data_IF_285937287060
#
_entry.id   IF_285937287060
#
_cell.length_a   1.000
_cell.length_b   1.000
_cell.length_c   1.000
_cell.angle_alpha   90.00
_cell.angle_beta   90.00
_cell.angle_gamma   90.00
#
_symmetry.space_group_name_H-M   'P 1'
#
loop_
_entity.id
_entity.type
_entity.pdbx_description
1 polymer ?
#
# COMPACT_ATOMS: atom_id res chain seq x y z
N UNK A 1 8.45 7.95 -30.70
CA UNK A 1 8.53 8.26 -28.34
C UNK A 1 9.42 7.80 -28.18
N UNK A 2 9.90 6.46 -28.56
CA UNK A 2 11.41 5.85 -27.69
C UNK A 2 12.61 6.79 -27.84
N UNK A 3 13.12 7.29 -29.09
CA UNK A 3 13.93 7.92 -29.47
C UNK A 3 13.99 9.53 -28.67
N UNK A 4 12.68 9.99 -28.09
CA UNK A 4 12.74 11.75 -27.57
C UNK A 4 13.05 10.64 -25.73
N UNK A 5 13.11 9.99 -25.15
CA UNK A 5 12.96 9.32 -23.92
C UNK A 5 14.60 9.10 -23.75
N UNK A 6 15.32 8.59 -24.86
CA UNK A 6 16.88 8.53 -24.84
C UNK A 6 17.44 9.49 -25.10
N UNK A 7 17.16 10.57 -25.90
CA UNK A 7 17.77 11.92 -25.90
C UNK A 7 17.68 11.77 -24.62
N UNK A 8 16.65 12.20 -24.24
CA UNK A 8 16.38 12.26 -22.39
C UNK A 8 17.00 12.20 -21.46
N UNK A 9 16.92 11.05 -21.41
CA UNK A 9 18.08 10.21 -20.48
C UNK A 9 19.69 10.65 -20.92
N UNK A 10 19.77 10.81 -21.64
CA UNK A 10 21.19 11.42 -22.37
C UNK A 10 21.20 12.38 -21.94
N UNK A 11 20.32 14.06 -21.63
CA UNK A 11 20.05 14.93 -20.93
C UNK A 11 20.09 15.36 -19.33
N UNK A 12 20.41 13.66 -19.00
CA UNK A 12 20.45 13.97 -17.49
C UNK A 12 21.01 12.76 -17.18
N UNK A 13 22.12 12.62 -18.13
CA UNK A 13 23.03 11.87 -17.49
C UNK A 13 23.21 10.55 -17.16
N UNK A 14 22.17 9.81 -17.64
CA UNK A 14 21.83 8.31 -17.88
C UNK A 14 22.12 7.52 -18.83
N UNK A 15 23.34 8.10 -19.31
CA UNK A 15 23.81 7.17 -20.39
C UNK A 15 24.16 5.45 -20.58
N UNK A 16 24.46 5.00 -19.21
CA UNK A 16 24.21 4.04 -18.68
C UNK A 16 23.10 2.66 -18.97
N UNK A 17 21.97 3.34 -18.79
CA UNK A 17 20.57 2.74 -19.36
C UNK A 17 20.31 2.76 -21.12
N UNK A 18 20.82 3.85 -21.58
CA UNK A 18 20.73 4.07 -22.97
C UNK A 18 21.22 2.82 -23.75
N UNK A 19 22.81 2.56 -23.07
CA UNK A 19 23.50 1.69 -23.98
C UNK A 19 23.68 -0.29 -23.57
N UNK A 20 22.02 0.18 -22.93
CA UNK A 20 21.44 -1.54 -22.71
C UNK A 20 20.63 -2.08 -23.64
N UNK A 21 19.70 -0.73 -23.79
CA UNK A 21 18.23 -1.05 -24.66
C UNK A 21 18.72 -1.84 -25.80
N UNK A 22 19.69 -2.04 -26.70
CA UNK A 22 19.63 -2.72 -27.76
C UNK A 22 19.25 -4.81 -27.71
N UNK A 23 19.56 -5.02 -26.70
CA UNK A 23 19.35 -6.18 -26.26
C UNK A 23 18.56 -6.44 -24.97
N UNK A 24 17.22 -5.54 -24.01
CA UNK A 24 16.79 -5.60 -23.57
C UNK A 24 15.56 -4.67 -23.82
N UNK A 25 14.35 -6.10 -24.27
CA UNK A 25 12.52 -5.42 -24.17
C UNK A 25 12.27 -5.08 -23.23
N UNK A 26 12.70 -5.43 -22.09
CA UNK A 26 12.07 -5.14 -20.76
C UNK A 26 12.29 -4.26 -20.29
N UNK A 27 13.94 -3.09 -20.41
CA UNK A 27 14.10 -1.92 -20.11
C UNK A 27 13.76 -1.48 -21.33
N UNK A 28 12.98 -1.45 -22.20
CA UNK A 28 12.53 -0.85 -23.15
C UNK A 28 11.10 -0.47 -22.59
N UNK A 29 10.60 -1.37 -22.32
CA UNK A 29 9.30 -1.40 -21.80
C UNK A 29 9.12 -0.43 -20.47
N UNK A 30 9.81 -0.81 -19.80
CA UNK A 30 9.72 0.64 -18.49
C UNK A 30 10.01 1.48 -18.84
N UNK A 31 11.23 1.96 -19.66
CA UNK A 31 11.80 3.16 -20.10
C UNK A 31 10.25 4.54 -20.54
N UNK A 32 9.22 3.96 -21.33
CA UNK A 32 8.21 3.61 -21.63
C UNK A 32 7.30 4.39 -20.93
N UNK A 33 7.40 3.51 -19.02
CA UNK A 33 6.32 4.01 -18.44
C UNK A 33 6.93 4.81 -17.29
N UNK A 34 8.02 5.30 -17.47
CA UNK A 34 8.57 5.68 -16.23
C UNK A 34 8.66 7.19 -17.03
N UNK A 35 8.16 8.25 -16.27
CA UNK A 35 8.19 9.74 -15.41
C UNK A 35 9.48 10.42 -15.28
N UNK A 36 10.51 10.20 -16.09
CA UNK A 36 11.63 10.73 -15.47
C UNK A 36 12.14 12.28 -15.26
N UNK A 37 10.99 12.95 -15.71
CA UNK A 37 10.92 14.63 -15.44
C UNK A 37 10.76 14.59 -13.70
N UNK A 38 9.69 13.87 -13.72
CA UNK A 38 9.28 13.94 -12.00
C UNK A 38 9.98 12.65 -10.75
N UNK A 39 10.98 11.77 -11.40
CA UNK A 39 11.47 11.64 -10.58
C UNK A 39 13.10 12.14 -10.42
N UNK A 40 13.60 12.63 -11.79
CA UNK A 40 14.63 13.85 -11.65
C UNK A 40 14.19 14.94 -10.26
N UNK A 41 12.60 15.82 -10.51
CA UNK A 41 12.48 16.53 -9.24
C UNK A 41 12.15 15.99 -8.21
N UNK A 42 11.78 14.77 -7.79
CA UNK A 42 11.90 14.12 -6.44
C UNK A 42 13.44 14.49 -6.06
N UNK A 43 14.04 13.47 -6.75
CA UNK A 43 15.88 13.66 -6.27
C UNK A 43 16.18 14.79 -5.89
N UNK A 44 16.22 15.58 -7.00
CA UNK A 44 16.41 17.16 -6.98
C UNK A 44 15.88 17.76 -5.39
N UNK A 45 14.79 17.29 -5.18
CA UNK A 45 13.94 17.86 -4.06
C UNK A 45 14.95 17.30 -2.47
N UNK A 46 15.18 16.17 -2.36
CA UNK A 46 15.41 15.17 -1.30
C UNK A 46 17.16 16.15 -0.94
N UNK A 47 17.49 16.76 -2.11
CA UNK A 47 18.73 17.49 -1.96
C UNK A 47 18.79 18.63 -1.49
N UNK A 48 17.44 19.33 -1.38
CA UNK A 48 17.55 20.69 -0.51
C UNK A 48 17.47 20.65 0.86
N UNK A 49 17.64 20.98 1.81
CA UNK A 49 17.99 21.54 3.18
C UNK A 49 16.67 22.69 2.79
N UNK A 50 15.63 22.55 3.02
CA UNK A 50 14.18 23.27 3.45
C UNK A 50 13.96 23.45 4.27
N UNK A 51 14.73 24.36 5.45
CA UNK A 51 14.42 24.59 7.01
C UNK A 51 12.99 24.30 7.08
N UNK A 52 12.80 23.67 8.19
CA UNK A 52 11.13 23.29 8.53
C UNK A 52 10.99 24.52 9.56
N UNK A 53 10.24 25.38 9.21
CA UNK A 53 9.69 26.69 9.92
C UNK A 53 9.15 26.12 11.17
N UNK A 54 9.43 25.51 12.21
CA UNK A 54 8.43 25.12 13.39
C UNK A 54 7.42 26.23 14.30
N UNK A 55 7.47 27.27 13.66
CA UNK A 55 6.45 28.33 13.97
C UNK A 55 4.65 28.08 13.25
N UNK A 56 5.14 26.99 12.15
CA UNK A 56 3.66 26.53 11.16
C UNK A 56 3.15 25.34 11.53
N UNK A 57 3.81 25.08 12.72
CA UNK A 57 2.55 23.48 12.93
C UNK A 57 2.47 24.38 14.33
N UNK A 58 0.84 23.92 13.93
CA UNK A 58 -0.09 24.04 14.77
C UNK A 58 -0.57 22.21 15.13
N UNK A 59 -0.57 22.51 16.54
CA UNK A 59 -1.05 20.74 17.38
C UNK A 59 -2.44 20.10 16.55
N UNK A 60 -2.53 19.36 15.82
CA UNK A 60 -3.59 18.56 15.16
C UNK A 60 -4.57 18.48 16.62
N UNK A 61 -5.83 18.86 15.81
CA UNK A 61 -7.40 18.57 17.09
C UNK A 61 -7.06 17.27 16.98
N UNK A 62 -7.61 16.50 18.46
CA UNK A 62 -7.67 14.75 18.68
C UNK A 62 -8.99 14.82 19.65
N UNK A 63 -9.71 13.71 19.02
CA UNK A 63 -10.55 13.23 20.08
C UNK A 63 -10.03 12.42 21.16
N UNK A 64 -9.81 12.49 22.27
CA UNK A 64 -9.46 11.34 23.18
C UNK A 64 -10.32 10.86 24.07
N UNK A 65 -10.96 9.48 23.48
CA UNK A 65 -11.55 8.39 23.03
C UNK A 65 -12.13 7.88 25.03
N UNK A 66 -10.98 8.35 26.12
CA UNK A 66 -11.23 8.34 27.19
C UNK A 66 -11.58 9.81 28.03
N UNK A 67 -11.74 10.72 27.39
CA UNK A 67 -12.43 11.87 27.57
C UNK A 67 -13.88 12.42 27.35
N UNK A 68 -14.05 11.57 26.58
CA UNK A 68 -15.75 11.54 25.99
C UNK A 68 -16.68 11.42 26.77
N UNK A 69 -17.58 12.09 27.07
CA UNK A 69 -18.59 11.80 27.81
C UNK A 69 -19.50 10.29 27.08
N UNK A 70 -20.43 9.61 28.46
CA UNK A 70 -21.16 9.12 27.86
C UNK A 70 -22.33 9.11 26.28
N UNK A 71 -22.76 10.02 26.57
CA UNK A 71 -23.72 10.97 25.13
C UNK A 71 -22.73 11.15 24.20
N UNK A 72 -21.72 11.77 24.04
CA UNK A 72 -20.73 12.08 23.02
C UNK A 72 -20.26 10.76 22.00
N UNK A 73 -19.64 9.45 23.50
CA UNK A 73 -19.36 8.23 22.90
C UNK A 73 -20.39 7.76 22.19
N UNK A 74 -22.15 7.86 22.76
CA UNK A 74 -22.95 7.11 22.17
C UNK A 74 -23.71 7.68 21.09
N UNK A 75 -23.18 9.21 20.68
CA UNK A 75 -23.70 9.60 19.05
C UNK A 75 -22.97 9.04 18.46
N UNK A 76 -21.53 9.05 18.50
CA UNK A 76 -20.39 8.80 17.54
C UNK A 76 -20.41 7.31 17.09
N UNK A 77 -20.80 6.45 17.87
CA UNK A 77 -21.08 4.83 18.18
C UNK A 77 -22.47 4.61 17.26
N UNK A 78 -23.47 5.71 17.35
CA UNK A 78 -24.78 5.36 16.54
C UNK A 78 -24.33 5.78 15.37
N UNK A 79 -23.61 6.91 14.98
CA UNK A 79 -22.93 6.94 13.56
C UNK A 79 -22.91 6.18 12.69
N UNK A 80 -21.41 5.70 13.68
CA UNK A 80 -20.46 4.81 13.40
C UNK A 80 -21.43 3.12 12.75
N UNK A 81 -22.39 2.62 13.86
CA UNK A 81 -23.10 1.64 13.49
C UNK A 81 -24.07 2.04 11.90
N UNK A 82 -24.24 3.41 12.18
CA UNK A 82 -25.54 3.79 10.45
C UNK A 82 -24.35 3.30 9.51
N UNK A 83 -23.37 3.74 9.26
CA UNK A 83 -22.42 3.85 8.63
C UNK A 83 -21.75 2.03 8.12
N UNK A 84 -21.60 1.56 9.17
CA UNK A 84 -21.36 0.15 8.80
C UNK A 84 -23.20 -0.77 8.49
N UNK A 85 -24.03 -0.58 9.18
CA UNK A 85 -25.28 -1.12 8.69
C UNK A 85 -25.75 -0.67 7.30
N UNK A 86 -25.53 0.14 7.10
CA UNK A 86 -25.56 0.58 5.76
C UNK A 86 -24.97 0.36 4.19
N UNK A 87 -23.94 -0.54 4.54
CA UNK A 87 -22.86 -0.68 3.84
C UNK A 87 -21.97 0.07 3.42
N UNK A 88 -22.04 1.55 4.08
CA UNK A 88 -20.92 2.51 3.54
C UNK A 88 -19.58 2.33 3.97
N UNK A 89 -19.19 1.53 4.55
CA UNK A 89 -17.77 1.21 5.56
C UNK A 89 -17.16 -0.06 4.84
N UNK A 90 -15.81 0.28 4.44
CA UNK A 90 -14.54 -0.36 3.89
C UNK A 90 -13.46 -0.53 4.78
N UNK A 91 -12.87 -1.51 4.57
CA UNK A 91 -11.32 -1.67 5.03
C UNK A 91 -10.31 -1.96 4.21
N UNK A 92 -9.05 -1.07 4.19
CA UNK A 92 -7.76 -1.22 3.09
C UNK A 92 -6.89 -1.53 4.14
N UNK A 93 -6.20 -2.89 3.93
CA UNK A 93 -5.00 -2.99 4.34
C UNK A 93 -4.13 -3.06 3.36
N UNK A 94 -2.85 -2.14 4.53
CA UNK A 94 -1.46 -2.32 3.57
C UNK A 94 -0.61 -3.18 3.78
N UNK A 95 -0.31 -4.22 3.01
CA UNK A 95 0.13 -5.42 2.72
C UNK A 95 1.56 -5.76 1.78
N UNK A 96 2.19 -4.63 1.63
CA UNK A 96 2.77 -4.59 0.59
C UNK A 96 4.57 -5.32 1.04
N UNK A 97 4.59 -4.99 2.80
CA UNK A 97 5.63 -5.39 3.30
C UNK A 97 6.13 -7.13 3.30
N UNK A 98 7.26 -7.24 3.18
CA UNK A 98 7.84 -8.52 3.82
C UNK A 98 8.23 -9.18 4.85
N UNK A 99 8.26 -10.08 5.33
CA UNK A 99 8.08 -10.42 7.20
C UNK A 99 9.71 -10.41 7.71
N UNK A 100 10.47 -9.76 6.69
CA UNK A 100 11.94 -10.27 7.27
C UNK A 100 12.18 -9.88 8.26
N UNK A 101 11.84 -8.58 9.76
CA UNK A 101 12.04 -8.37 10.33
C UNK A 101 11.39 -8.96 11.78
N UNK A 102 10.69 -10.03 11.29
CA UNK A 102 10.04 -11.07 12.22
C UNK A 102 10.96 -12.48 11.91
N UNK A 103 11.68 -12.48 10.77
CA UNK A 103 12.27 -13.63 10.73
C UNK A 103 11.36 -14.63 10.08
N UNK A 104 10.65 -13.80 9.05
CA UNK A 104 9.70 -14.75 7.61
C UNK A 104 10.12 -14.52 6.86
N UNK A 105 10.37 -15.65 5.93
CA UNK A 105 10.53 -16.05 4.86
C UNK A 105 8.56 -15.84 3.97
N UNK A 106 8.56 -14.57 3.76
CA UNK A 106 7.61 -14.14 2.81
C UNK A 106 6.69 -13.09 3.05
N UNK A 107 5.16 -12.87 2.63
CA UNK A 107 4.38 -11.35 2.86
C UNK A 107 3.89 -11.52 4.07
N UNK A 108 3.98 -10.45 5.20
CA UNK A 108 4.15 -10.33 6.28
C UNK A 108 2.45 -10.64 7.03
N UNK A 109 1.54 -10.83 5.88
CA UNK A 109 0.25 -10.96 6.78
C UNK A 109 0.28 -12.71 6.74
N UNK A 110 1.22 -13.19 5.90
CA UNK A 110 1.10 -15.10 6.29
C UNK A 110 1.81 -15.27 7.60
N UNK A 111 2.26 -14.26 8.33
CA UNK A 111 2.99 -14.74 9.50
C UNK A 111 2.24 -15.33 10.71
N UNK A 112 2.53 -16.05 11.15
CA UNK A 112 1.67 -16.93 12.33
C UNK A 112 1.92 -16.29 13.63
N UNK A 113 1.46 -16.04 14.25
CA UNK A 113 1.68 -15.43 16.03
C UNK A 113 0.90 -16.54 16.38
N UNK A 114 1.92 -17.04 18.50
CA UNK A 114 1.07 -17.81 18.68
C UNK A 114 0.60 -16.82 19.96
N UNK A 115 -0.71 -16.79 20.09
CA UNK A 115 -1.56 -16.50 20.66
C UNK A 115 -2.11 -17.30 22.28
N UNK A 116 -2.92 -16.85 23.14
CA UNK A 116 -3.35 -17.63 23.89
C UNK A 116 -4.22 -18.83 23.26
N UNK A 117 -5.35 -18.20 22.68
CA UNK A 117 -6.15 -18.89 22.10
C UNK A 117 -5.35 -19.98 20.80
N UNK A 118 -4.10 -20.04 20.68
CA UNK A 118 -3.83 -20.86 19.81
C UNK A 118 -3.05 -20.65 18.22
N UNK A 119 -2.73 -20.71 17.50
CA UNK A 119 -1.88 -19.93 16.05
C UNK A 119 -2.51 -19.44 15.43
N UNK A 120 -3.14 -18.06 14.98
CA UNK A 120 -3.21 -17.32 14.11
C UNK A 120 -2.33 -17.05 12.95
N UNK A 121 -2.70 -16.79 11.50
CA UNK A 121 -1.76 -15.72 10.56
C UNK A 121 -2.76 -14.49 10.91
N UNK A 122 -1.86 -13.29 10.32
CA UNK A 122 -1.83 -12.09 10.65
C UNK A 122 -3.53 -11.81 9.88
N UNK A 123 -3.22 -11.84 8.77
CA UNK A 123 -4.60 -11.88 7.51
C UNK A 123 -5.88 -12.61 8.15
N UNK A 124 -5.91 -13.99 8.98
CA UNK A 124 -6.71 -14.90 9.30
C UNK A 124 -7.25 -13.76 10.88
N UNK A 125 -6.90 -13.08 11.22
CA UNK A 125 -6.83 -11.90 12.77
C UNK A 125 -7.88 -10.91 12.29
N UNK A 126 -7.36 -10.25 10.91
CA UNK A 126 -7.92 -9.49 10.31
C UNK A 126 -9.55 -9.84 9.84
N UNK A 127 -9.16 -10.96 8.89
CA UNK A 127 -10.40 -11.74 8.69
C UNK A 127 -12.06 -11.66 9.55
N UNK A 128 -10.96 -12.03 11.07
CA UNK A 128 -11.97 -12.71 12.13
C UNK A 128 -12.66 -11.70 12.74
N UNK A 129 -12.25 -10.69 12.54
CA UNK A 129 -12.58 -9.41 12.85
C UNK A 129 -13.71 -8.48 12.04
N UNK A 130 -13.22 -8.61 10.15
CA UNK A 130 -14.92 -8.68 9.85
C UNK A 130 -15.83 -9.52 9.81
N UNK A 131 -15.63 -10.32 9.94
CA UNK A 131 -16.86 -11.93 10.17
C UNK A 131 -16.70 -11.29 11.79
N UNK A 132 -16.82 -11.18 12.56
CA UNK A 132 -17.42 -10.15 13.60
C UNK A 132 -18.57 -8.86 13.45
N UNK A 133 -18.08 -8.61 12.54
CA UNK A 133 -18.55 -7.07 12.15
C UNK A 133 -19.71 -7.83 11.33
N UNK A 134 -19.49 -8.69 10.38
CA UNK A 134 -20.44 -9.18 9.70
C UNK A 134 -21.98 -10.07 10.71
N UNK A 135 -21.34 -11.08 11.43
CA UNK A 135 -22.06 -11.56 12.65
C UNK A 135 -22.95 -10.26 13.22
N UNK A 136 -22.16 -9.19 13.48
CA UNK A 136 -23.26 -8.17 14.74
C UNK A 136 -24.06 -7.35 13.91
N UNK A 137 -23.30 -7.31 12.44
CA UNK A 137 -23.96 -6.26 11.42
C UNK A 137 -25.22 -6.88 10.44
N UNK A 138 -24.78 -8.00 9.98
CA UNK A 138 -25.24 -8.92 9.07
C UNK A 138 -24.74 -8.33 7.28
N UNK A 139 -23.75 -7.21 7.83
CA UNK A 139 -23.42 -6.77 6.42
C UNK A 139 -21.80 -7.22 5.99
N UNK A 140 -21.64 -7.25 5.04
CA UNK A 140 -19.94 -8.08 4.87
C UNK A 140 -19.24 -6.76 4.25
N UNK A 141 -18.29 -6.66 4.78
CA UNK A 141 -17.62 -5.66 4.75
C UNK A 141 -16.52 -5.68 3.05
N UNK A 142 -16.27 -4.64 2.43
CA UNK A 142 -15.38 -5.13 1.19
C UNK A 142 -13.93 -4.80 1.62
N UNK A 143 -13.01 -5.55 1.53
CA UNK A 143 -11.63 -5.53 2.18
C UNK A 143 -10.85 -5.59 0.53
N UNK A 144 -9.69 -4.38 0.83
CA UNK A 144 -8.62 -4.27 -0.12
C UNK A 144 -7.94 -4.34 0.23
N UNK A 145 -6.63 -5.29 -0.37
CA UNK A 145 -5.28 -5.38 0.30
C UNK A 145 -4.30 -5.32 -0.61
N UNK A 146 -4.09 -4.01 -0.44
CA UNK A 146 -3.07 -3.16 -1.78
C UNK A 146 -1.62 -4.30 -0.83
N UNK A 147 -0.76 -4.98 -1.98
CA UNK A 147 0.31 -5.86 -1.57
C UNK A 147 1.28 -4.85 -2.74
N UNK A 148 2.51 -5.72 -2.77
CA UNK A 148 3.62 -5.06 -3.50
C UNK A 148 3.91 -5.80 -5.07
N UNK A 149 4.64 -5.83 -6.15
CA UNK A 149 5.06 -6.58 -6.83
C UNK A 149 5.51 -7.86 -6.83
N UNK A 150 6.58 -7.74 -5.46
CA UNK A 150 7.66 -9.35 -5.16
C UNK A 150 6.46 -9.59 -4.36
N UNK A 151 5.20 -9.29 -3.22
CA UNK A 151 4.63 -10.53 -2.67
C UNK A 151 2.94 -10.62 -3.32
N UNK A 152 2.53 -9.78 -4.66
CA UNK A 152 1.30 -9.88 -4.86
C UNK A 152 0.75 -11.80 -5.00
N UNK A 153 1.63 -12.15 -5.61
CA UNK A 153 1.46 -13.52 -6.04
C UNK A 153 0.84 -14.76 -4.98
N UNK A 154 2.05 -14.48 -3.96
CA UNK A 154 2.29 -14.81 -3.12
C UNK A 154 1.24 -15.01 -1.56
N UNK A 155 0.96 -13.76 -1.85
CA UNK A 155 -0.19 -13.20 -0.96
C UNK A 155 -1.78 -13.62 -1.03
N UNK A 156 -1.85 -13.62 -2.97
CA UNK A 156 -3.37 -14.25 -3.32
C UNK A 156 -3.16 -15.69 -3.47
N UNK A 157 -2.12 -16.50 -3.71
CA UNK A 157 -2.26 -17.89 -3.53
C UNK A 157 -1.91 -18.16 -1.99
N UNK A 158 -1.82 -17.80 -0.83
CA UNK A 158 -1.97 -17.54 0.55
C UNK A 158 -3.39 -17.76 0.37
N UNK A 159 -3.93 -16.46 0.54
CA UNK A 159 -5.36 -16.41 0.82
C UNK A 159 -6.35 -17.65 -0.01
N UNK A 160 -6.42 -17.87 -1.39
CA UNK A 160 -6.83 -19.00 -1.52
C UNK A 160 -6.46 -20.04 -1.32
N UNK A 161 -5.55 -20.58 -0.42
CA UNK A 161 -5.15 -22.19 0.13
C UNK A 161 -5.98 -22.17 1.00
N UNK A 162 -5.80 -21.21 1.70
CA UNK A 162 -6.77 -20.50 3.42
C UNK A 162 -8.58 -20.51 2.91
N UNK A 163 -9.21 -21.19 2.13
CA UNK A 163 -10.29 -20.45 1.31
C UNK A 163 -10.67 -19.36 1.81
N UNK A 164 -9.46 -17.94 1.85
CA UNK A 164 -9.99 -16.66 2.79
C UNK A 164 -10.72 -16.77 3.94
N UNK A 165 -10.08 -18.00 4.90
CA UNK A 165 -10.46 -18.16 6.04
C UNK A 165 -11.95 -18.07 6.70
N UNK A 166 -12.86 -18.32 5.00
CA UNK A 166 -14.66 -18.62 5.23
C UNK A 166 -14.90 -17.25 4.83
N UNK A 167 -14.12 -16.07 4.69
CA UNK A 167 -14.92 -14.44 4.11
C UNK A 167 -15.22 -14.33 2.39
N UNK A 168 -16.28 -13.79 2.23
CA UNK A 168 -16.42 -13.87 0.70
C UNK A 168 -15.45 -13.13 -0.26
N UNK A 169 -14.84 -14.24 -1.36
CA UNK A 169 -13.66 -13.88 -2.00
C UNK A 169 -14.02 -12.86 -2.71
N UNK A 170 -15.62 -12.53 -2.87
CA UNK A 170 -16.01 -11.66 -4.15
C UNK A 170 -15.62 -9.89 -3.56
N UNK A 171 -15.75 -10.44 -1.93
CA UNK A 171 -15.64 -9.12 -0.94
C UNK A 171 -14.69 -8.85 -0.79
N UNK A 172 -13.47 -9.64 -1.28
CA UNK A 172 -11.52 -9.14 -1.27
C UNK A 172 -11.12 -8.59 -2.29
N UNK A 173 -10.20 -7.76 -2.20
CA UNK A 173 -9.95 -7.41 -3.36
C UNK A 173 -8.50 -7.12 -3.40
N UNK A 174 -7.42 -7.59 -4.01
CA UNK A 174 -6.32 -7.34 -3.95
C UNK A 174 -5.62 -6.31 -5.17
N UNK A 175 -4.83 -5.60 -4.86
CA UNK A 175 -4.45 -4.30 -5.37
C UNK A 175 -2.64 -3.85 -4.86
N UNK A 176 -1.70 -3.49 -6.46
CA UNK A 176 -0.73 -3.34 -6.06
C UNK A 176 -0.43 -1.59 -5.71
N UNK A 177 0.72 -1.70 -4.61
CA UNK A 177 1.21 -0.30 -4.71
C UNK A 177 1.94 -0.05 -5.98
N UNK A 178 2.48 1.33 -6.18
CA UNK A 178 3.50 1.77 -7.18
C UNK A 178 4.85 1.62 -6.88
N UNK A 179 5.62 2.05 -7.52
CA UNK A 179 7.21 1.59 -7.69
C UNK A 179 7.98 2.78 -8.31
N UNK A 180 8.81 3.20 -7.84
CA UNK A 180 9.32 4.23 -8.12
C UNK A 180 11.03 3.92 -8.82
N UNK A 181 11.89 4.07 -9.84
CA UNK A 181 13.22 4.00 -9.65
C UNK A 181 14.10 3.94 -8.77
N UNK A 182 14.85 3.60 -8.29
CA UNK A 182 15.83 3.49 -7.37
C UNK A 182 16.97 4.60 -7.54
N UNK A 183 17.66 5.60 -7.20
CA UNK A 183 18.32 6.47 -7.67
C UNK A 183 19.55 6.52 -6.74
N UNK A 184 20.93 6.18 -7.03
CA UNK A 184 21.78 6.76 -5.91
C UNK A 184 22.05 7.75 -5.36
N UNK A 185 22.95 8.21 -4.53
CA UNK A 185 23.60 9.86 -3.93
C UNK A 185 24.14 10.55 -4.97
N UNK A 186 24.51 9.80 -5.61
CA UNK A 186 25.05 10.81 -7.48
C UNK A 186 23.97 10.90 -8.26
N UNK A 187 23.00 10.47 -8.18
CA UNK A 187 22.03 10.97 -9.09
C UNK A 187 21.72 9.86 -10.12
N UNK A 188 22.37 8.70 -9.87
CA UNK A 188 21.48 7.37 -10.96
C UNK A 188 20.80 6.90 -10.58
N UNK A 189 20.58 6.13 -11.60
CA UNK A 189 19.12 5.34 -11.77
C UNK A 189 19.93 3.94 -12.24
N UNK A 190 19.84 3.12 -10.63
CA UNK A 190 20.21 1.79 -10.71
C UNK A 190 20.04 0.61 -11.14
N UNK A 191 20.09 0.09 -11.57
CA UNK A 191 19.74 -1.40 -12.73
C UNK A 191 20.18 -2.90 -11.92
N UNK A 192 19.41 -3.39 -12.02
CA UNK A 192 19.27 -4.77 -11.20
C UNK A 192 20.11 -5.78 -12.37
N UNK A 193 20.39 -6.91 -11.86
CA UNK A 193 21.40 -7.63 -12.40
C UNK A 193 20.79 -8.26 -13.73
N UNK A 194 19.70 -7.79 -14.27
CA UNK A 194 19.34 -8.66 -15.61
C UNK A 194 19.11 -7.07 -16.45
N UNK A 195 20.03 -6.03 -16.19
CA UNK A 195 19.94 -4.57 -16.55
C UNK A 195 18.76 -3.60 -16.82
N UNK A 196 17.97 -4.45 -16.26
CA UNK A 196 16.51 -3.70 -16.06
C UNK A 196 16.39 -2.35 -15.16
N UNK A 197 15.71 -1.39 -15.12
CA UNK A 197 15.29 -0.45 -14.03
C UNK A 197 15.23 -1.53 -12.77
N UNK A 198 15.79 -0.93 -11.72
CA UNK A 198 15.36 -1.42 -10.51
C UNK A 198 14.49 -0.15 -9.67
N UNK A 199 13.54 -0.84 -9.47
CA UNK A 199 12.33 -0.74 -8.74
C UNK A 199 12.02 -0.55 -7.07
N UNK A 200 11.18 0.00 -6.71
CA UNK A 200 11.03 0.18 -5.27
C UNK A 200 10.13 0.68 -4.71
N UNK A 201 8.86 0.00 -3.81
CA UNK A 201 7.66 0.43 -3.69
C UNK A 201 8.05 2.28 -3.13
N UNK A 202 7.14 2.70 -3.50
CA UNK A 202 7.03 4.48 -3.81
C UNK A 202 6.04 4.58 -1.96
N UNK A 203 6.23 3.57 -0.91
CA UNK A 203 5.49 3.95 0.36
C UNK A 203 4.43 4.03 0.64
N UNK A 204 4.08 4.38 1.70
CA UNK A 204 2.38 4.16 2.15
C UNK A 204 1.48 5.46 1.50
N UNK A 205 2.27 6.60 0.98
CA UNK A 205 1.94 7.75 0.76
C UNK A 205 1.22 7.26 -0.82
N UNK A 206 1.72 6.59 -1.71
CA UNK A 206 1.08 5.93 -2.86
C UNK A 206 0.21 5.28 -2.87
N UNK A 207 -0.61 5.14 -1.61
CA UNK A 207 -2.00 4.55 -1.65
C UNK A 207 -2.97 4.71 -2.51
N UNK A 208 -3.28 6.10 -2.17
CA UNK A 208 -4.41 6.61 -3.22
C UNK A 208 -4.19 6.73 -4.58
N UNK A 209 -3.03 7.11 -4.93
CA UNK A 209 -2.67 6.95 -6.46
C UNK A 209 -3.22 5.25 -6.50
N UNK A 210 -2.44 3.91 -6.25
CA UNK A 210 -2.76 2.83 -5.80
C UNK A 210 -4.04 2.67 -6.30
N UNK A 211 -5.10 2.76 -5.09
CA UNK A 211 -6.28 2.77 -5.14
C UNK A 211 -7.26 3.39 -6.70
N UNK A 212 -6.48 4.51 -7.36
CA UNK A 212 -7.66 4.73 -8.76
C UNK A 212 -7.12 4.51 -9.44
N UNK A 213 -5.78 4.38 -9.55
CA UNK A 213 -4.79 3.38 -10.87
C UNK A 213 -5.64 1.74 -10.77
N UNK A 214 -5.64 1.40 -9.81
CA UNK A 214 -6.12 -0.19 -10.16
C UNK A 214 -7.65 -0.03 -10.06
N UNK A 215 -8.50 0.76 -10.07
CA UNK A 215 -9.98 0.66 -10.01
C UNK A 215 -11.02 0.57 -9.04
N UNK A 216 -10.05 0.62 -7.98
CA UNK A 216 -10.11 0.66 -6.29
C UNK A 216 -11.37 1.45 -5.86
N UNK A 217 -11.18 2.64 -6.22
CA UNK A 217 -11.72 3.74 -6.49
C UNK A 217 -13.06 3.75 -6.69
N UNK A 218 -13.14 3.03 -8.03
CA UNK A 218 -14.36 3.16 -8.70
C UNK A 218 -15.51 2.14 -7.96
N UNK A 219 -14.41 1.07 -7.88
CA UNK A 219 -15.61 -0.46 -7.10
C UNK A 219 -16.09 0.18 -5.74
N UNK A 220 -15.39 1.02 -5.04
CA UNK A 220 -15.35 1.76 -3.62
C UNK A 220 -17.31 2.38 -4.37
N UNK A 221 -17.17 3.54 -5.09
CA UNK A 221 -17.90 4.62 -5.23
C UNK A 221 -19.28 3.59 -6.05
N UNK A 222 -19.11 2.71 -6.75
CA UNK A 222 -20.33 1.34 -7.26
C UNK A 222 -20.77 1.10 -6.06
N UNK A 223 -20.32 0.43 -4.95
CA UNK A 223 -20.35 0.16 -4.01
C UNK A 223 -20.81 0.61 -2.63
N UNK A 224 -21.05 2.16 -3.02
CA UNK A 224 -21.91 3.21 -1.61
C UNK A 224 -20.67 3.45 -0.25
N UNK A 225 -19.49 3.10 -0.95
CA UNK A 225 -18.34 3.23 0.44
C UNK A 225 -17.96 4.73 0.65
N UNK A 226 -18.39 5.38 1.55
CA UNK A 226 -18.32 6.63 1.96
C UNK A 226 -17.27 6.70 3.45
N UNK A 227 -17.14 5.62 3.85
CA UNK A 227 -15.44 5.68 5.27
C UNK A 227 -14.94 4.38 4.54
N UNK A 228 -13.55 4.93 4.88
CA UNK A 228 -12.62 3.53 4.99
C UNK A 228 -11.58 3.48 6.28
N UNK A 229 -11.35 2.52 6.52
CA UNK A 229 -10.32 2.48 7.80
C UNK A 229 -9.07 1.83 6.67
N UNK A 230 -7.94 2.96 7.17
CA UNK A 230 -6.57 2.03 6.65
C UNK A 230 -5.85 1.01 8.09
N UNK A 231 -5.83 0.08 7.82
CA UNK A 231 -4.69 -0.80 8.58
C UNK A 231 -3.68 -1.32 8.12
N UNK A 232 -2.26 -0.86 8.72
CA UNK A 232 -0.90 -1.46 8.08
C UNK A 232 -0.68 -2.75 9.03
N UNK A 233 -0.24 -3.78 7.90
CA UNK A 233 0.25 -4.62 8.72
C UNK A 233 2.29 -4.54 8.85
N UNK A 234 2.23 -3.52 9.72
CA UNK A 234 3.83 -3.30 10.06
C UNK A 234 4.09 -4.04 11.31
N UNK A 235 5.48 -4.65 11.87
CA UNK A 235 6.06 -4.76 12.58
C UNK A 235 6.45 -4.08 13.65
N UNK A 236 5.99 -3.80 15.10
CA UNK A 236 5.86 -2.67 15.94
C UNK A 236 7.61 -2.81 16.02
N UNK A 237 7.90 -1.43 15.63
CA UNK A 237 9.78 -1.63 16.39
C UNK A 237 9.24 -0.88 17.82
N UNK A 238 9.43 -1.95 18.61
CA UNK A 238 9.03 -1.72 20.47
C UNK A 238 10.50 -0.72 20.46
N UNK A 239 10.75 0.17 21.26
CA UNK A 239 11.71 0.55 21.29
C UNK A 239 12.12 -0.04 22.74
#
# INVERSE_FOLDING_TARGET
MEDKIIEKLNQMGQQHITKRLDNNENLRGQICKIDFDEIMKLYKGTKKNTPILEKYFEGIGYVEKDKLSMEEYGELEKIGNEVIKNGKYAVVTMAGGQGTRLGHIGPKGTYKLNLEIGEKYLFEILVDSLKEIKQKYGVTIPWYVMTSRENNNQTKEFLEKHNYFGYPSKDIKLFMQGELPLISTEGKILLDKDGCIKEASDGNGGIYEAINKNGILADMKQKGVESVSYTHLRAHETD
#
